data_IF_967939482466
#
_entry.id   IF_967939482466
#
_cell.length_a   1.000
_cell.length_b   1.000
_cell.length_c   1.000
_cell.angle_alpha   90.00
_cell.angle_beta   90.00
_cell.angle_gamma   90.00
#
_symmetry.space_group_name_H-M   'P 1'
#
loop_
_entity.id
_entity.type
_entity.pdbx_description
1 polymer ?
#
# COMPACT_ATOMS: atom_id res chain seq x y z
N UNK A 1 -24.48 -13.85 10.56
CA UNK A 1 -24.00 -11.74 10.79
C UNK A 1 -23.94 -11.22 10.33
N UNK A 2 -23.90 -11.55 8.72
CA UNK A 2 -24.09 -10.04 8.43
C UNK A 2 -25.69 -9.42 8.28
N UNK A 3 -26.57 -10.06 7.92
CA UNK A 3 -28.07 -9.64 7.80
C UNK A 3 -28.61 -9.03 9.48
N UNK A 4 -28.10 -9.11 10.34
CA UNK A 4 -28.70 -8.90 12.03
C UNK A 4 -27.98 -7.59 12.24
N UNK A 5 -27.09 -6.94 11.81
CA UNK A 5 -26.18 -5.62 11.73
C UNK A 5 -26.64 -4.32 10.64
N UNK A 6 -27.87 -4.85 9.97
CA UNK A 6 -28.05 -4.11 8.77
C UNK A 6 -29.73 -3.39 9.48
N UNK A 7 -30.60 -4.19 9.82
CA UNK A 7 -31.66 -3.79 10.71
C UNK A 7 -31.66 -3.22 11.67
N UNK A 8 -30.19 -3.16 12.22
CA UNK A 8 -29.78 -2.61 13.81
C UNK A 8 -29.38 -1.07 13.52
N UNK A 9 -28.83 -0.57 12.62
CA UNK A 9 -28.13 0.90 12.35
C UNK A 9 -28.72 1.36 11.10
N UNK A 10 -29.93 0.83 9.80
CA UNK A 10 -29.92 1.71 8.73
C UNK A 10 -31.45 0.66 8.08
N UNK A 11 -32.07 1.59 7.37
CA UNK A 11 -33.44 1.31 6.98
C UNK A 11 -33.33 0.63 5.71
N UNK A 12 -33.89 -0.24 5.17
CA UNK A 12 -34.18 -0.03 3.75
C UNK A 12 -35.40 -0.02 3.24
N UNK A 13 -35.30 1.04 2.57
CA UNK A 13 -36.83 1.06 1.17
C UNK A 13 -36.55 0.69 0.15
N UNK A 14 -37.76 0.02 -0.69
CA UNK A 14 -37.55 0.20 -2.27
C UNK A 14 -39.37 1.03 -2.52
N UNK A 15 -39.11 1.97 -3.27
CA UNK A 15 -39.87 2.64 -3.80
C UNK A 15 -40.11 2.40 -5.20
N UNK A 16 -41.36 1.78 -6.24
CA UNK A 16 -41.68 1.53 -6.99
C UNK A 16 -42.53 2.92 -7.62
N UNK A 17 -41.96 4.05 -8.15
CA UNK A 17 -43.06 5.12 -8.94
C UNK A 17 -43.23 4.62 -10.52
N UNK A 18 -44.29 4.53 -10.50
CA UNK A 18 -45.32 4.62 -11.59
C UNK A 18 -45.60 6.20 -12.16
N UNK A 19 -45.71 6.35 -13.04
CA UNK A 19 -45.81 7.57 -13.61
C UNK A 19 -47.27 7.46 -14.45
N UNK A 20 -48.68 7.92 -13.79
CA UNK A 20 -49.51 7.60 -14.07
C UNK A 20 -50.08 7.88 -15.10
N UNK A 21 -50.66 7.12 -16.04
CA UNK A 21 -52.51 6.90 -16.57
C UNK A 21 -52.36 5.90 -17.97
N UNK A 22 -51.68 5.38 -17.84
CA UNK A 22 -51.97 4.00 -19.33
C UNK A 22 -50.90 2.58 -18.65
N UNK A 23 -51.47 1.75 -18.79
CA UNK A 23 -51.10 0.16 -18.69
C UNK A 23 -49.84 0.08 -19.11
N UNK A 24 -49.05 0.91 -19.32
CA UNK A 24 -48.12 1.13 -19.64
C UNK A 24 -46.81 1.82 -19.25
N UNK A 25 -47.12 1.37 -17.60
CA UNK A 25 -46.84 1.47 -16.31
C UNK A 25 -44.83 1.49 -16.46
N UNK A 26 -44.05 2.86 -16.91
CA UNK A 26 -42.74 2.87 -16.71
C UNK A 26 -42.67 2.98 -14.82
N UNK A 27 -42.38 1.88 -14.51
CA UNK A 27 -41.92 1.76 -12.98
C UNK A 27 -40.24 1.92 -13.03
N UNK A 28 -40.02 3.04 -12.12
CA UNK A 28 -39.17 2.85 -11.64
C UNK A 28 -38.71 2.92 -10.44
N UNK A 29 -37.96 1.92 -9.97
CA UNK A 29 -37.40 0.92 -8.85
C UNK A 29 -36.41 1.38 -8.20
N UNK A 30 -36.43 2.41 -7.03
CA UNK A 30 -34.89 2.90 -5.96
C UNK A 30 -35.14 2.09 -5.20
N UNK A 31 -33.62 2.01 -4.86
CA UNK A 31 -33.46 1.03 -3.42
C UNK A 31 -32.78 2.05 -2.73
N UNK A 32 -33.15 2.90 -1.58
CA UNK A 32 -32.25 3.40 -0.53
C UNK A 32 -31.78 2.39 0.94
N UNK A 33 -30.96 3.31 1.40
CA UNK A 33 -30.15 2.73 2.69
C UNK A 33 -30.24 4.27 3.11
N UNK A 34 -31.25 4.25 4.81
CA UNK A 34 -30.80 5.57 4.96
C UNK A 34 -30.58 5.02 6.21
N UNK A 35 -29.82 5.75 6.69
CA UNK A 35 -29.11 5.76 8.52
C UNK A 35 -30.14 6.32 9.88
N UNK A 36 -30.45 5.61 10.58
CA UNK A 36 -31.95 5.59 11.55
C UNK A 36 -31.45 6.80 11.99
N UNK A 37 -29.86 7.33 12.44
CA UNK A 37 -29.64 8.31 13.52
C UNK A 37 -29.22 9.48 13.11
N UNK A 38 -29.34 9.54 11.81
CA UNK A 38 -29.10 10.46 10.25
C UNK A 38 -30.35 11.02 9.03
N UNK A 39 -31.42 11.30 10.05
CA UNK A 39 -32.38 11.60 9.09
C UNK A 39 -32.15 12.09 7.85
N UNK A 40 -31.63 11.68 6.96
CA UNK A 40 -31.72 12.92 5.45
C UNK A 40 -30.22 12.42 4.92
N UNK A 41 -29.66 11.63 5.31
CA UNK A 41 -28.04 11.09 4.67
C UNK A 41 -28.61 9.75 4.10
N UNK A 42 -29.72 9.72 3.47
CA UNK A 42 -29.74 8.26 2.23
C UNK A 42 -29.39 8.61 0.86
N UNK A 43 -28.61 7.41 1.13
CA UNK A 43 -27.50 6.61 -0.23
C UNK A 43 -28.56 6.77 -1.48
N UNK A 44 -28.57 7.11 -2.54
CA UNK A 44 -29.30 6.28 -3.58
C UNK A 44 -28.62 5.14 -3.96
N UNK A 45 -28.59 4.18 -3.96
CA UNK A 45 -27.80 2.49 -4.89
C UNK A 45 -27.83 2.33 -5.92
N UNK A 46 -28.85 2.18 -6.67
CA UNK A 46 -29.31 2.24 -7.62
C UNK A 46 -30.56 3.02 -8.40
N UNK A 47 -30.47 3.92 -9.86
CA UNK A 47 -32.45 4.20 -10.21
C UNK A 47 -32.42 3.50 -11.75
N UNK A 48 -33.27 2.37 -11.95
CA UNK A 48 -33.60 1.73 -13.33
C UNK A 48 -34.71 2.17 -13.71
N UNK A 49 -35.01 3.23 -15.12
CA UNK A 49 -36.16 2.94 -16.17
C UNK A 49 -36.21 2.34 -16.84
N UNK A 50 -37.70 1.59 -17.17
CA UNK A 50 -38.23 0.98 -17.65
C UNK A 50 -39.23 1.84 -18.89
N UNK A 51 -38.86 1.25 -19.87
CA UNK A 51 -39.65 2.13 -21.20
C UNK A 51 -40.90 0.89 -21.86
N UNK A 52 -42.21 0.76 -21.44
CA UNK A 52 -42.83 -1.00 -22.17
C UNK A 52 -42.97 -0.40 -23.58
N UNK A 53 -42.85 -1.18 -24.21
CA UNK A 53 -43.18 -1.39 -25.81
C UNK A 53 -42.98 -3.10 -26.66
N UNK A 54 -42.27 -3.78 -25.53
CA UNK A 54 -41.84 -4.84 -26.53
C UNK A 54 -42.61 -6.31 -25.31
N UNK A 55 -43.91 -6.98 -25.59
CA UNK A 55 -44.67 -8.19 -25.33
C UNK A 55 -42.78 -9.06 -24.93
N UNK A 56 -42.66 -9.69 -24.25
CA UNK A 56 -41.42 -10.56 -23.79
C UNK A 56 -41.96 -12.03 -24.48
N UNK A 57 -41.34 -12.36 -25.62
CA UNK A 57 -41.56 -13.98 -25.86
C UNK A 57 -41.17 -14.94 -24.36
N UNK A 58 -41.76 -16.26 -23.95
CA UNK A 58 -41.80 -17.19 -23.07
C UNK A 58 -40.60 -17.53 -23.44
N UNK A 59 -39.31 -17.57 -22.52
CA UNK A 59 -38.23 -17.75 -23.19
C UNK A 59 -37.10 -17.33 -23.14
N UNK A 60 -36.80 -16.27 -23.42
CA UNK A 60 -35.61 -15.01 -22.83
C UNK A 60 -35.28 -14.44 -21.87
N UNK A 61 -34.38 -15.03 -21.60
CA UNK A 61 -33.89 -14.52 -20.18
C UNK A 61 -33.90 -13.77 -19.64
N UNK A 62 -34.33 -12.77 -19.42
CA UNK A 62 -34.11 -11.33 -18.91
C UNK A 62 -33.50 -11.20 -17.77
N UNK A 63 -31.89 -10.62 -17.30
CA UNK A 63 -31.19 -10.22 -16.57
C UNK A 63 -31.78 -8.26 -16.52
N UNK A 64 -32.44 -8.07 -15.56
CA UNK A 64 -32.05 -6.25 -15.40
C UNK A 64 -31.22 -6.40 -14.46
N UNK A 65 -30.18 -5.43 -14.12
CA UNK A 65 -29.34 -5.98 -13.33
C UNK A 65 -29.55 -5.06 -11.87
N UNK A 66 -30.58 -5.41 -11.32
CA UNK A 66 -31.51 -5.71 -9.69
C UNK A 66 -31.44 -6.55 -8.95
N UNK A 67 -30.84 -7.85 -10.02
CA UNK A 67 -30.08 -9.16 -8.95
C UNK A 67 -28.91 -8.83 -8.71
N UNK A 68 -28.40 -9.12 -7.55
CA UNK A 68 -26.85 -9.42 -7.50
C UNK A 68 -26.61 -8.66 -6.25
N UNK A 69 -25.29 -9.22 -5.45
CA UNK A 69 -24.53 -8.60 -4.96
C UNK A 69 -23.71 -7.12 -5.20
N UNK A 70 -24.51 -6.47 -3.73
CA UNK A 70 -24.30 -5.36 -3.58
C UNK A 70 -23.04 -5.06 -2.97
N UNK A 71 -21.81 -4.34 -2.69
CA UNK A 71 -21.19 -3.79 -1.58
C UNK A 71 -21.07 -2.38 -1.53
N UNK A 72 -21.10 -1.89 -0.23
CA UNK A 72 -20.73 -0.55 0.03
C UNK A 72 -19.74 -0.53 1.13
N UNK A 73 -18.75 0.21 1.40
CA UNK A 73 -18.04 0.61 3.09
C UNK A 73 -18.86 1.48 3.97
N UNK A 74 -19.12 0.76 5.02
CA UNK A 74 -19.97 1.97 5.28
C UNK A 74 -18.84 2.43 6.92
N UNK A 75 -18.33 3.51 7.21
CA UNK A 75 -17.64 4.22 8.04
C UNK A 75 -17.78 4.10 9.38
N UNK A 76 -19.09 4.25 9.60
CA UNK A 76 -20.11 3.79 10.79
C UNK A 76 -19.59 2.20 11.64
N UNK A 77 -19.36 1.21 11.13
CA UNK A 77 -19.46 -0.30 11.30
C UNK A 77 -17.87 -0.56 10.90
N UNK A 78 -17.02 0.26 10.41
CA UNK A 78 -15.55 0.21 10.05
C UNK A 78 -15.27 -0.94 8.96
N UNK A 79 -16.59 -1.51 8.06
CA UNK A 79 -16.80 -2.30 6.97
C UNK A 79 -17.12 -2.30 6.00
N UNK A 80 -16.53 -2.78 5.05
CA UNK A 80 -17.79 -3.22 3.83
C UNK A 80 -18.80 -3.32 4.10
N UNK A 81 -19.89 -3.27 3.87
CA UNK A 81 -21.54 -4.48 4.01
C UNK A 81 -21.63 -4.85 2.52
N UNK A 82 -21.99 -6.36 2.13
CA UNK A 82 -22.50 -6.88 1.17
C UNK A 82 -24.11 -7.18 1.35
N UNK A 83 -24.77 -7.22 0.07
CA UNK A 83 -26.09 -7.55 0.59
C UNK A 83 -26.74 -7.72 -0.81
N UNK A 84 -27.46 -8.92 -0.99
CA UNK A 84 -28.19 -9.73 -2.24
C UNK A 84 -29.49 -9.15 -2.52
N UNK A 85 -29.73 -8.67 -3.52
CA UNK A 85 -31.30 -8.31 -3.89
C UNK A 85 -31.51 -8.94 -4.79
N UNK A 86 -33.09 -10.07 -5.28
CA UNK A 86 -33.13 -10.48 -6.02
C UNK A 86 -35.11 -9.95 -6.34
N UNK A 87 -34.96 -9.96 -7.57
CA UNK A 87 -36.53 -9.87 -7.78
C UNK A 87 -37.17 -11.55 -8.06
N UNK A 88 -38.15 -11.82 -7.05
CA UNK A 88 -38.83 -12.96 -7.39
C UNK A 88 -40.18 -12.35 -8.31
N UNK A 89 -40.41 -13.17 -9.06
CA UNK A 89 -42.09 -12.75 -9.43
C UNK A 89 -42.68 -13.23 -8.48
N UNK A 90 -44.15 -12.28 -8.35
CA UNK A 90 -45.11 -12.94 -7.66
C UNK A 90 -45.71 -14.16 -7.57
N UNK A 91 -45.34 -15.31 -6.36
CA UNK A 91 -45.52 -16.71 -6.78
C UNK A 91 -44.52 -17.50 -7.00
N UNK A 92 -43.36 -17.23 -7.38
CA UNK A 92 -42.17 -18.50 -7.63
C UNK A 92 -41.48 -18.02 -6.54
N UNK A 93 -41.43 -17.48 -5.27
CA UNK A 93 -40.89 -18.17 -3.82
C UNK A 93 -40.00 -19.64 -3.81
N UNK A 94 -38.51 -19.78 -3.68
CA UNK A 94 -38.42 -21.46 -4.02
C UNK A 94 -38.43 -21.89 -2.89
N UNK A 95 -40.12 -23.12 -2.87
CA UNK A 95 -40.20 -24.11 -1.49
C UNK A 95 -38.31 -23.91 -0.66
N UNK A 96 -38.82 -23.86 0.46
CA UNK A 96 -37.68 -23.66 1.67
C UNK A 96 -36.85 -22.01 2.14
N UNK A 97 -37.61 -21.67 1.54
CA UNK A 97 -37.58 -19.92 2.26
C UNK A 97 -38.23 -19.90 3.81
N UNK A 98 -38.42 -20.76 4.62
CA UNK A 98 -39.54 -19.98 5.51
C UNK A 98 -38.76 -18.73 6.22
N UNK A 99 -39.95 -18.14 6.41
CA UNK A 99 -40.09 -16.56 6.96
C UNK A 99 -39.30 -16.88 8.34
N UNK A 100 -39.48 -18.05 9.59
CA UNK A 100 -39.05 -18.10 10.41
C UNK A 100 -37.15 -18.30 10.68
N UNK A 101 -37.03 -18.90 9.68
CA UNK A 101 -34.89 -19.17 9.76
C UNK A 101 -34.66 -17.35 9.98
N UNK A 102 -35.14 -16.66 10.03
CA UNK A 102 -34.16 -15.31 10.53
C UNK A 102 -34.19 -14.96 12.01
N UNK A 103 -34.54 -16.09 12.87
CA UNK A 103 -33.58 -15.72 14.19
C UNK A 103 -32.87 -17.10 14.44
N UNK A 104 -31.54 -16.36 14.86
CA UNK A 104 -30.37 -16.65 15.66
C UNK A 104 -30.36 -17.74 16.45
N UNK A 105 -29.33 -18.67 15.67
CA UNK A 105 -28.79 -19.84 16.39
C UNK A 105 -27.43 -19.15 17.08
N UNK A 106 -27.04 -19.12 18.23
CA UNK A 106 -25.57 -18.94 18.66
C UNK A 106 -24.85 -20.42 18.42
N UNK A 107 -23.37 -19.52 17.24
CA UNK A 107 -22.51 -20.68 17.56
C UNK A 107 -21.73 -21.03 19.11
N UNK A 108 -21.01 -22.40 18.29
CA UNK A 108 -20.31 -23.33 19.74
C UNK A 108 -19.48 -22.21 20.81
N UNK A 109 -19.50 -22.40 21.51
CA UNK A 109 -18.54 -20.92 22.53
C UNK A 109 -17.29 -21.15 22.25
N UNK A 110 -16.59 -20.31 21.80
CA UNK A 110 -14.95 -20.17 21.66
C UNK A 110 -14.50 -20.43 22.82
N UNK A 111 -13.47 -21.42 23.09
CA UNK A 111 -12.90 -21.45 24.01
C UNK A 111 -11.69 -20.27 24.43
N UNK A 112 -12.24 -19.90 25.81
CA UNK A 112 -11.29 -19.47 26.55
C UNK A 112 -9.79 -20.15 26.79
N UNK A 113 -8.67 -19.86 26.03
CA UNK A 113 -7.76 -20.02 26.60
C UNK A 113 -7.52 -19.23 28.13
N UNK A 114 -7.80 -20.58 29.26
CA UNK A 114 -7.69 -20.68 30.82
C UNK A 114 -5.99 -20.06 30.71
N UNK A 115 -5.59 -19.20 31.23
CA UNK A 115 -4.55 -18.42 31.63
C UNK A 115 -3.96 -19.63 32.99
N UNK A 116 -2.79 -19.87 32.87
CA UNK A 116 -1.92 -20.50 33.68
C UNK A 116 -0.80 -21.08 32.75
N UNK A 117 0.51 -19.99 33.36
CA UNK A 117 2.01 -20.87 32.68
C UNK A 117 2.48 -19.73 30.95
N UNK A 118 2.27 -18.65 31.32
CA UNK A 118 3.48 -18.31 30.09
C UNK A 118 4.56 -17.49 31.02
N UNK A 119 5.52 -17.91 31.09
CA UNK A 119 6.68 -17.60 31.51
C UNK A 119 7.07 -16.57 30.96
N UNK A 120 7.11 -15.25 31.65
CA UNK A 120 7.55 -13.85 30.56
C UNK A 120 8.04 -14.42 29.13
N UNK A 121 7.48 -14.03 28.18
CA UNK A 121 7.78 -14.20 26.78
C UNK A 121 8.24 -12.75 26.80
N UNK A 122 9.72 -12.12 26.24
CA UNK A 122 9.98 -11.10 25.86
C UNK A 122 8.85 -10.63 24.86
N UNK A 123 8.10 -9.70 24.54
CA UNK A 123 7.19 -8.65 24.07
C UNK A 123 7.92 -9.12 22.14
N UNK A 124 7.67 -9.48 21.17
CA UNK A 124 7.31 -9.53 19.98
C UNK A 124 8.18 -8.05 19.80
N UNK A 125 9.56 -7.92 18.97
CA UNK A 125 10.23 -6.77 18.60
C UNK A 125 11.05 -7.14 17.74
N UNK A 126 11.14 -6.32 16.45
CA UNK A 126 12.32 -6.46 15.48
C UNK A 126 13.07 -5.18 15.23
N UNK A 127 13.96 -5.23 15.03
CA UNK A 127 15.03 -3.89 14.58
C UNK A 127 14.82 -3.76 12.97
N UNK A 128 14.24 -2.63 12.37
CA UNK A 128 14.48 -2.59 11.12
C UNK A 128 15.63 -1.86 10.18
N UNK A 129 16.06 -1.87 9.28
CA UNK A 129 17.11 -0.23 8.56
C UNK A 129 16.04 -0.15 7.60
N UNK A 130 15.61 0.64 7.65
CA UNK A 130 15.06 1.35 6.16
C UNK A 130 16.60 1.98 5.07
N UNK A 131 17.01 2.16 3.99
CA UNK A 131 17.65 3.07 3.25
C UNK A 131 17.14 3.64 1.86
N UNK A 132 17.82 4.61 1.60
CA UNK A 132 17.51 5.48 0.73
C UNK A 132 17.43 4.75 -0.72
N UNK A 133 17.52 5.47 -1.60
CA UNK A 133 17.83 5.12 -3.14
C UNK A 133 18.80 4.96 -3.43
N UNK A 134 18.44 3.36 -3.81
CA UNK A 134 19.19 2.49 -4.41
C UNK A 134 19.71 2.41 -6.25
N UNK A 135 20.79 3.06 -6.97
CA UNK A 135 20.56 2.97 -8.40
C UNK A 135 21.78 2.02 -8.97
N UNK A 136 21.28 1.02 -9.36
CA UNK A 136 22.49 -0.19 -9.71
C UNK A 136 23.35 -0.08 -10.84
N UNK A 137 22.68 0.97 -11.72
CA UNK A 137 23.23 0.97 -12.74
C UNK A 137 24.78 2.22 -13.19
N UNK A 138 24.96 2.10 -13.51
CA UNK A 138 26.63 2.97 -14.16
C UNK A 138 27.54 2.86 -13.11
N UNK A 139 28.34 4.05 -12.09
CA UNK A 139 29.01 3.85 -11.08
C UNK A 139 28.86 2.98 -10.63
N UNK A 140 28.06 2.43 -9.18
CA UNK A 140 27.69 1.34 -8.51
C UNK A 140 27.71 -0.10 -9.57
N UNK A 141 26.80 0.39 -10.86
CA UNK A 141 26.69 -1.46 -12.04
C UNK A 141 28.45 -0.93 -12.46
N UNK A 142 29.23 -0.65 -12.72
CA UNK A 142 30.71 -0.74 -12.61
C UNK A 142 31.22 -1.40 -11.67
N UNK A 143 30.97 -0.92 -10.67
CA UNK A 143 31.68 -1.61 -9.25
C UNK A 143 31.54 -3.04 -9.06
N UNK A 144 30.02 -3.47 -9.55
CA UNK A 144 29.92 -4.83 -9.69
C UNK A 144 30.40 -5.19 -10.49
N UNK A 145 30.40 -4.85 -11.92
CA UNK A 145 31.16 -5.63 -12.75
C UNK A 145 32.39 -5.96 -12.59
N UNK A 146 33.55 -5.52 -11.90
CA UNK A 146 34.31 -5.45 -11.11
C UNK A 146 34.75 -6.51 -10.42
N UNK A 147 33.54 -7.21 -10.19
CA UNK A 147 33.72 -8.02 -9.14
C UNK A 147 33.26 -7.68 -7.27
N UNK A 148 33.41 -6.19 -7.27
CA UNK A 148 33.73 -5.35 -6.02
C UNK A 148 32.01 -5.33 -5.34
N UNK A 149 31.59 -5.36 -4.08
CA UNK A 149 30.41 -4.95 -4.16
C UNK A 149 30.45 -3.46 -3.28
N UNK A 150 29.07 -2.37 -3.77
CA UNK A 150 29.16 -1.29 -3.59
C UNK A 150 28.63 -1.15 -1.85
N UNK A 151 28.13 -2.02 -1.52
CA UNK A 151 27.77 -2.16 0.00
C UNK A 151 28.30 -2.70 0.76
N UNK A 152 29.90 -2.74 0.52
CA UNK A 152 30.90 -3.33 0.91
C UNK A 152 31.31 -2.32 2.60
N UNK A 153 31.33 -1.46 2.74
CA UNK A 153 31.20 -0.60 3.70
C UNK A 153 30.45 -0.82 4.56
N UNK A 154 28.77 -0.44 4.18
CA UNK A 154 28.11 -0.75 5.24
C UNK A 154 27.21 -2.57 5.17
N UNK A 155 27.66 -3.12 4.69
CA UNK A 155 27.36 -4.22 5.12
C UNK A 155 27.35 -4.93 6.37
N UNK A 156 28.26 -4.59 7.51
CA UNK A 156 28.72 -4.84 9.08
C UNK A 156 27.17 -3.92 9.72
N UNK A 157 27.00 -3.06 9.46
CA UNK A 157 26.10 -2.19 10.02
C UNK A 157 24.31 -2.63 9.73
N UNK A 158 24.66 -3.01 8.32
CA UNK A 158 22.72 -3.50 7.71
C UNK A 158 22.93 -4.99 8.40
N UNK A 159 24.00 -5.61 8.89
CA UNK A 159 23.21 -6.87 9.28
C UNK A 159 23.17 -6.79 10.64
N UNK A 160 22.96 -5.72 11.43
CA UNK A 160 22.51 -5.85 12.64
C UNK A 160 20.43 -5.63 12.60
N UNK A 161 20.24 -5.46 11.67
CA UNK A 161 19.02 -5.54 11.16
C UNK A 161 18.19 -6.95 11.12
N UNK A 162 16.85 -7.19 11.81
CA UNK A 162 16.06 -8.22 11.38
C UNK A 162 15.46 -8.27 9.88
N UNK A 163 14.95 -6.92 9.29
CA UNK A 163 14.72 -6.76 8.47
C UNK A 163 15.25 -5.12 7.70
N UNK A 164 15.97 -5.51 6.25
CA UNK A 164 16.39 -4.38 5.39
C UNK A 164 15.71 -3.94 4.77
N UNK A 165 14.87 -2.49 4.24
CA UNK A 165 13.92 -2.39 2.98
C UNK A 165 14.81 -0.93 2.12
N UNK A 166 14.69 -1.07 1.10
CA UNK A 166 15.34 0.30 0.00
C UNK A 166 14.43 0.33 -0.86
N UNK A 167 14.70 1.63 -1.63
CA UNK A 167 14.36 1.59 -2.93
C UNK A 167 14.85 1.61 -3.74
N UNK A 168 14.50 0.37 -4.90
CA UNK A 168 15.41 -0.03 -6.01
C UNK A 168 15.11 0.78 -6.96
N UNK A 169 15.55 2.43 -7.57
CA UNK A 169 15.16 3.01 -8.29
C UNK A 169 16.07 2.74 -9.27
N UNK A 170 15.99 1.75 -9.90
CA UNK A 170 16.47 1.52 -11.42
C UNK A 170 16.03 0.10 -11.86
N UNK A 171 15.88 0.06 -13.14
CA UNK A 171 15.69 -1.63 -13.54
C UNK A 171 16.40 -2.37 -13.75
N UNK A 172 16.03 -3.83 -13.38
CA UNK A 172 17.18 -4.70 -13.37
C UNK A 172 16.88 -5.64 -14.29
N UNK A 173 17.37 -5.25 -15.63
CA UNK A 173 17.15 -6.37 -16.77
C UNK A 173 18.14 -6.37 -18.08
N UNK A 174 17.80 -7.24 -18.45
CA UNK A 174 18.82 -7.25 -19.91
C UNK A 174 17.94 -6.52 -21.08
N UNK A 175 17.08 -7.16 -20.90
CA UNK A 175 16.39 -6.56 -22.31
C UNK A 175 15.24 -4.99 -22.09
N UNK A 176 14.39 -5.06 -22.95
CA UNK A 176 13.75 -3.55 -22.68
C UNK A 176 14.12 -2.56 -23.77
N UNK A 177 13.41 -1.54 -24.01
CA UNK A 177 13.76 -0.32 -24.83
C UNK A 177 13.90 0.43 -24.47
N UNK A 178 14.66 1.45 -24.23
CA UNK A 178 15.02 2.90 -23.43
C UNK A 178 13.69 3.80 -23.67
N UNK A 179 13.21 4.76 -22.70
CA UNK A 179 12.32 5.64 -23.13
C UNK A 179 13.01 6.37 -23.38
N UNK A 180 12.46 7.72 -23.94
CA UNK A 180 12.68 8.89 -24.07
C UNK A 180 13.27 9.97 -22.98
N UNK A 181 13.44 10.16 -21.96
CA UNK A 181 13.49 10.75 -20.80
C UNK A 181 15.17 11.11 -20.42
N UNK A 182 15.73 12.00 -19.82
CA UNK A 182 16.83 12.55 -19.72
C UNK A 182 17.60 11.40 -18.85
N UNK A 183 17.31 11.02 -17.99
CA UNK A 183 17.93 10.18 -17.59
C UNK A 183 17.02 8.45 -16.93
N UNK A 184 17.67 7.78 -17.59
CA UNK A 184 17.28 6.17 -17.74
C UNK A 184 18.20 5.41 -17.48
N UNK A 185 18.03 4.26 -16.09
CA UNK A 185 19.09 3.59 -15.17
C UNK A 185 17.97 2.11 -15.39
N UNK A 186 19.15 1.41 -15.97
CA UNK A 186 19.18 0.00 -15.96
C UNK A 186 20.72 -0.93 -15.90
N UNK A 187 20.39 -1.49 -14.31
CA UNK A 187 21.26 -2.61 -14.05
C UNK A 187 21.46 -4.12 -14.59
N UNK A 188 22.53 -4.54 -14.52
CA UNK A 188 22.69 -5.66 -15.37
C UNK A 188 21.56 -6.53 -14.43
N UNK A 189 21.50 -7.78 -14.97
CA UNK A 189 20.88 -9.20 -14.10
C UNK A 189 21.96 -9.70 -12.65
N UNK A 190 23.04 -9.35 -12.86
CA UNK A 190 23.81 -10.03 -11.82
C UNK A 190 23.72 -8.91 -10.43
N UNK A 191 23.32 -7.90 -11.08
CA UNK A 191 23.15 -7.02 -10.19
C UNK A 191 22.15 -7.23 -8.77
N UNK A 192 21.34 -8.08 -8.90
CA UNK A 192 20.30 -8.69 -7.85
C UNK A 192 21.31 -9.77 -7.17
N UNK A 193 22.44 -10.49 -7.06
CA UNK A 193 23.16 -11.26 -6.70
C UNK A 193 23.70 -10.28 -5.48
N UNK A 194 23.80 -9.36 -6.23
CA UNK A 194 24.71 -8.64 -4.88
C UNK A 194 23.74 -7.59 -3.72
N UNK A 195 22.67 -7.58 -4.29
CA UNK A 195 21.03 -6.61 -3.86
C UNK A 195 20.81 -7.26 -2.66
N UNK A 196 20.79 -8.96 -3.34
CA UNK A 196 19.86 -9.54 -1.98
C UNK A 196 20.90 -9.88 -0.82
N UNK A 197 22.14 -9.55 -1.10
CA UNK A 197 23.26 -10.12 0.22
C UNK A 197 22.70 -8.88 1.33
N UNK A 198 22.22 -7.63 1.16
CA UNK A 198 22.06 -6.55 2.20
C UNK A 198 20.75 -6.16 1.88
N UNK A 199 19.95 -6.91 1.31
CA UNK A 199 18.19 -6.05 1.60
C UNK A 199 17.82 -7.32 1.16
N UNK A 200 16.18 -7.15 2.41
CA UNK A 200 15.48 -8.42 2.58
C UNK A 200 14.30 -7.81 1.37
N UNK A 201 13.80 -6.46 1.67
CA UNK A 201 12.55 -5.74 0.70
C UNK A 201 12.86 -5.03 -0.31
N UNK A 202 12.53 -4.69 -1.46
CA UNK A 202 12.34 -3.35 -2.34
C UNK A 202 11.04 -2.92 -2.99
N UNK A 203 11.09 -1.71 -2.37
CA UNK A 203 10.05 -1.00 -2.93
C UNK A 203 10.45 -0.77 -4.76
N UNK A 204 9.39 -0.74 -6.09
CA UNK A 204 9.47 -0.41 -6.97
C UNK A 204 8.96 0.70 -6.97
N UNK A 205 8.15 1.09 -6.53
CA UNK A 205 7.30 2.80 -6.85
C UNK A 205 8.31 4.09 -6.94
N UNK A 206 8.82 3.98 -8.13
CA UNK A 206 9.69 5.12 -8.14
C UNK A 206 9.29 5.32 -9.86
N UNK A 207 9.81 6.11 -10.29
CA UNK A 207 9.76 7.16 -11.55
C UNK A 207 11.15 6.88 -12.31
N UNK A 208 11.73 5.93 -11.83
CA UNK A 208 13.02 5.04 -12.87
C UNK A 208 12.70 3.48 -13.21
N UNK A 209 11.88 3.01 -12.46
CA UNK A 209 11.10 1.89 -13.08
C UNK A 209 10.62 1.67 -14.30
N UNK A 210 10.27 2.61 -15.18
CA UNK A 210 10.05 2.57 -16.12
C UNK A 210 10.39 2.72 -17.19
N UNK A 211 12.02 3.19 -16.86
CA UNK A 211 13.09 3.44 -18.23
C UNK A 211 13.33 2.91 -18.75
N UNK A 212 12.68 1.19 -19.51
CA UNK A 212 13.27 0.34 -20.19
C UNK A 212 12.04 -0.20 -20.52
N UNK A 213 10.90 0.38 -20.08
CA UNK A 213 9.25 -0.37 -20.86
C UNK A 213 9.22 -1.51 -19.95
N UNK A 214 7.52 -1.69 -20.01
CA UNK A 214 7.19 -2.64 -19.90
C UNK A 214 7.90 -4.68 -19.95
N UNK A 215 8.70 -4.51 -21.06
CA UNK A 215 8.96 -5.87 -21.11
C UNK A 215 10.14 -5.90 -19.95
N UNK A 216 10.94 -4.83 -20.21
CA UNK A 216 11.92 -5.19 -18.60
C UNK A 216 11.72 -4.74 -17.48
N UNK A 217 10.40 -3.92 -17.09
CA UNK A 217 9.95 -3.94 -15.77
C UNK A 217 9.39 -5.36 -15.46
N UNK A 218 8.80 -5.87 -16.57
CA UNK A 218 8.15 -7.85 -16.43
C UNK A 218 9.20 -8.49 -16.40
N UNK A 219 10.40 -8.46 -17.05
CA UNK A 219 11.43 -9.16 -16.34
C UNK A 219 12.55 -9.04 -14.95
N UNK A 220 12.50 -7.78 -15.15
CA UNK A 220 12.41 -7.66 -13.64
C UNK A 220 11.69 -8.01 -12.47
N UNK A 221 10.29 -8.37 -12.21
CA UNK A 221 9.75 -8.52 -11.59
C UNK A 221 9.46 -10.27 -11.61
N UNK A 222 9.55 -10.78 -12.54
CA UNK A 222 9.99 -11.93 -12.63
C UNK A 222 11.76 -12.27 -12.02
N UNK A 223 12.44 -11.55 -12.25
CA UNK A 223 13.84 -12.19 -11.44
C UNK A 223 13.69 -11.73 -10.23
N UNK A 224 12.85 -10.99 -9.54
CA UNK A 224 12.68 -10.32 -8.03
C UNK A 224 12.43 -12.01 -7.17
N UNK A 225 11.07 -12.33 -7.66
CA UNK A 225 10.39 -13.41 -7.61
C UNK A 225 11.10 -14.68 -7.44
N UNK A 226 11.86 -15.28 -8.87
CA UNK A 226 12.87 -15.88 -8.78
C UNK A 226 13.93 -15.96 -7.55
N UNK A 227 14.49 -14.88 -7.45
CA UNK A 227 15.41 -14.66 -6.53
C UNK A 227 14.86 -15.10 -5.08
N UNK A 228 13.59 -14.84 -4.63
CA UNK A 228 12.91 -14.86 -3.14
C UNK A 228 13.46 -13.71 -2.55
N UNK A 229 13.13 -12.37 -3.67
CA UNK A 229 13.40 -11.36 -3.02
C UNK A 229 11.92 -10.43 -2.48
N UNK A 230 11.43 -10.27 -1.62
CA UNK A 230 10.27 -9.38 -1.57
C UNK A 230 9.82 -8.40 -1.97
N UNK A 231 9.42 -7.71 -3.15
CA UNK A 231 9.08 -6.40 -3.89
C UNK A 231 7.73 -6.11 -3.34
N UNK A 232 7.69 -4.85 -3.37
CA UNK A 232 6.28 -4.13 -3.15
C UNK A 232 5.90 -2.62 -4.38
N UNK A 233 4.82 -1.98 -3.95
CA UNK A 233 4.51 -0.76 -4.97
C UNK A 233 5.23 -0.59 -6.51
N UNK A 234 5.26 -2.17 -6.82
CA UNK A 234 5.03 -2.40 -7.87
C UNK A 234 4.41 -3.74 -8.31
N UNK A 235 4.22 -3.96 -10.00
CA UNK A 235 3.45 -5.38 -10.12
C UNK A 235 2.77 -5.45 -11.65
N UNK A 236 2.17 -6.44 -11.72
CA UNK A 236 1.85 -6.99 -13.12
C UNK A 236 0.46 -6.34 -13.49
N UNK A 237 0.12 -5.67 -13.07
CA UNK A 237 -1.38 -4.95 -13.10
C UNK A 237 -1.44 -3.92 -11.55
N UNK A 238 -2.68 -2.92 -11.54
CA UNK A 238 -3.37 -2.59 -10.84
C UNK A 238 -3.19 -3.26 -9.10
N UNK A 239 -3.54 -3.78 -9.04
CA UNK A 239 -4.40 -4.96 -8.05
C UNK A 239 -2.58 -5.37 -7.41
N UNK A 240 -1.69 -5.74 -7.93
CA UNK A 240 -0.37 -6.77 -7.70
C UNK A 240 0.14 -5.35 -7.22
N UNK A 241 0.47 -3.65 -7.95
CA UNK A 241 1.53 -3.37 -7.75
C UNK A 241 0.63 -2.21 -6.46
N UNK A 242 -0.54 -2.33 -5.76
CA UNK A 242 -1.15 -1.80 -4.79
C UNK A 242 -1.16 -3.50 -3.67
N UNK A 243 -0.62 -4.41 -3.67
CA UNK A 243 -0.61 -5.57 -3.45
C UNK A 243 0.50 -5.25 -2.11
N UNK A 244 -0.02 -4.96 -0.24
CA UNK A 244 1.35 -5.15 0.46
C UNK A 244 2.34 -6.19 0.48
N UNK A 245 3.82 -6.07 0.79
CA UNK A 245 5.04 -7.18 0.86
C UNK A 245 4.55 -7.23 2.68
N UNK A 246 3.51 -8.37 2.63
CA UNK A 246 4.17 -8.80 4.08
C UNK A 246 5.43 -9.94 4.74
N UNK A 247 5.84 -8.97 5.15
CA UNK A 247 7.49 -9.76 5.52
C UNK A 247 6.97 -10.16 7.32
N UNK A 248 7.43 -11.33 7.38
CA UNK A 248 7.59 -12.20 9.14
C UNK A 248 8.91 -12.03 9.36
N UNK A 249 9.48 -10.92 10.65
CA UNK A 249 9.98 -11.52 11.96
C UNK A 249 9.97 -11.34 13.20
N UNK A 250 10.53 -11.77 14.02
CA UNK A 250 10.40 -12.18 15.33
C UNK A 250 9.25 -12.40 15.92
N UNK A 251 8.12 -13.02 14.87
CA UNK A 251 6.60 -12.93 15.19
C UNK A 251 6.32 -11.97 14.59
N UNK A 252 6.46 -10.95 14.52
CA UNK A 252 5.68 -9.70 13.63
C UNK A 252 5.37 -10.03 12.37
N UNK A 253 3.91 -9.44 11.96
CA UNK A 253 4.27 -9.00 10.42
C UNK A 253 4.06 -7.99 10.26
N UNK A 254 5.02 -7.38 8.92
CA UNK A 254 5.39 -5.87 9.34
C UNK A 254 4.94 -5.75 7.52
N UNK A 255 3.79 -5.45 7.19
CA UNK A 255 3.43 -4.78 5.75
C UNK A 255 4.19 -3.60 5.31
N UNK A 256 4.44 -3.71 4.30
CA UNK A 256 5.72 -2.79 3.12
C UNK A 256 4.25 -2.24 2.07
N UNK A 257 4.15 -1.26 1.99
CA UNK A 257 3.51 -0.53 0.76
C UNK A 257 4.39 0.68 -0.18
N UNK A 258 4.59 0.78 -1.31
CA UNK A 258 5.17 1.81 -1.96
C UNK A 258 4.05 2.44 -2.82
N UNK A 259 4.50 3.58 -3.04
CA UNK A 259 3.81 4.36 -3.74
C UNK A 259 4.96 5.85 -4.92
N UNK A 260 4.39 5.97 -5.71
CA UNK A 260 4.98 6.51 -6.63
C UNK A 260 4.06 8.34 -6.52
N UNK A 261 4.73 9.57 -6.72
CA UNK A 261 4.30 10.63 -6.96
C UNK A 261 4.81 11.60 -8.06
N UNK A 262 6.03 10.68 -8.70
CA UNK A 262 7.15 11.71 -9.60
C UNK A 262 6.64 11.40 -10.79
N UNK A 263 5.66 12.65 -11.66
CA UNK A 263 5.05 12.81 -13.02
C UNK A 263 6.62 12.78 -13.82
N UNK A 264 6.10 12.88 -15.07
CA UNK A 264 4.88 12.07 -15.60
C UNK A 264 4.47 10.86 -15.30
N UNK A 265 3.08 10.61 -15.16
CA UNK A 265 2.22 9.15 -14.14
C UNK A 265 2.07 8.47 -15.98
N UNK A 266 3.58 8.31 -16.45
CA UNK A 266 3.17 7.43 -17.33
C UNK A 266 3.47 6.05 -17.64
N UNK A 267 4.24 5.47 -16.35
CA UNK A 267 4.64 4.20 -15.97
C UNK A 267 3.75 3.69 -14.66
N UNK A 268 2.54 4.07 -14.68
CA UNK A 268 1.63 3.50 -13.70
C UNK A 268 0.97 2.20 -13.79
N UNK A 269 0.64 1.58 -12.92
CA UNK A 269 0.12 0.41 -12.99
C UNK A 269 -1.29 0.32 -13.82
N UNK A 270 -1.62 -0.30 -15.00
CA UNK A 270 -2.98 -0.37 -15.12
C UNK A 270 -4.02 -1.59 -14.82
N UNK A 271 -5.18 -1.52 -15.07
CA UNK A 271 -6.07 -2.94 -14.46
C UNK A 271 -5.48 -4.28 -15.34
N UNK A 272 -4.51 -4.37 -16.28
CA UNK A 272 -3.60 -5.35 -16.79
C UNK A 272 -2.59 -5.40 -17.42
N UNK A 273 -2.25 -4.04 -17.18
CA UNK A 273 -0.21 -2.95 -17.57
C UNK A 273 0.44 -3.30 -16.15
N UNK A 274 1.61 -3.89 -16.52
CA UNK A 274 2.66 -3.61 -15.37
C UNK A 274 2.88 -2.17 -15.58
N UNK A 275 3.31 -1.82 -13.87
CA UNK A 275 3.43 -0.54 -13.48
C UNK A 275 3.68 -0.56 -11.97
N UNK A 276 3.50 0.84 -11.90
CA UNK A 276 3.93 0.98 -10.04
C UNK A 276 2.41 1.76 -9.61
N UNK A 277 2.69 1.96 -8.40
CA UNK A 277 1.01 1.94 -7.85
C UNK A 277 1.45 3.38 -7.95
N UNK A 278 0.55 4.38 -8.16
CA UNK A 278 0.61 5.69 -7.85
C UNK A 278 -0.05 6.29 -6.47
N UNK A 279 0.45 6.99 -5.91
CA UNK A 279 0.33 7.80 -4.96
C UNK A 279 -1.30 8.49 -5.09
N UNK A 280 -2.65 8.14 -5.13
CA UNK A 280 -3.68 8.28 -5.04
C UNK A 280 -4.30 8.15 -4.01
N UNK A 281 -4.66 9.39 -3.03
CA UNK A 281 -5.43 9.77 -1.98
C UNK A 281 -6.67 8.33 -1.36
N UNK A 282 -7.26 8.32 -1.86
CA UNK A 282 -8.60 7.10 -2.13
C UNK A 282 -7.80 6.04 -1.90
N UNK A 283 -6.74 5.25 -2.58
CA UNK A 283 -6.03 4.19 -2.97
C UNK A 283 -5.11 3.68 -1.40
N UNK A 284 -4.09 4.81 -1.21
CA UNK A 284 -3.30 4.58 -0.26
C UNK A 284 -4.11 4.45 0.91
N UNK A 285 -5.21 5.30 1.01
CA UNK A 285 -6.51 4.88 2.28
C UNK A 285 -7.06 3.51 2.63
N UNK A 286 -6.71 3.35 1.49
CA UNK A 286 -8.32 1.81 1.35
C UNK A 286 -7.14 0.43 1.42
N UNK A 287 -5.42 0.92 1.23
CA UNK A 287 -4.49 -0.42 0.73
C UNK A 287 -4.00 -0.45 2.25
N UNK A 288 -3.43 1.08 2.96
CA UNK A 288 -3.24 0.94 4.29
C UNK A 288 -4.35 0.79 5.10
N UNK A 289 -5.13 0.47 5.11
CA UNK A 289 -6.71 -0.02 5.96
C UNK A 289 -6.52 -1.48 5.45
N UNK A 290 -6.50 -2.15 4.26
CA UNK A 290 -6.63 -3.42 4.14
C UNK A 290 -5.16 -4.06 4.54
N UNK A 291 -4.08 -3.60 4.47
CA UNK A 291 -2.48 -4.05 5.32
C UNK A 291 -2.92 -3.95 6.85
N UNK A 292 -3.56 -2.90 7.45
CA UNK A 292 -3.97 -2.99 8.91
C UNK A 292 -4.56 -4.53 9.59
N UNK A 293 -5.29 -4.82 8.58
CA UNK A 293 -6.70 -5.96 9.08
C UNK A 293 -5.45 -7.47 8.96
N UNK A 294 -4.29 -7.46 8.13
CA UNK A 294 -3.25 -8.96 8.36
C UNK A 294 -1.98 -8.78 9.02
N UNK A 295 -1.60 -7.40 9.23
CA UNK A 295 0.03 -7.34 9.53
C UNK A 295 -0.33 -6.28 11.00
N UNK A 296 0.73 -6.60 11.84
CA UNK A 296 1.16 -5.92 12.94
C UNK A 296 1.66 -4.28 12.91
N UNK A 297 2.21 -4.60 12.47
CA UNK A 297 3.04 -3.26 11.53
C UNK A 297 2.59 -2.83 10.52
N UNK A 298 2.07 -1.74 10.07
CA UNK A 298 2.48 -0.76 8.47
C UNK A 298 2.94 0.17 8.16
N UNK A 299 3.98 0.43 7.16
CA UNK A 299 5.05 1.38 7.20
C UNK A 299 4.86 1.62 5.34
N UNK A 300 4.14 2.62 4.81
CA UNK A 300 3.99 3.06 3.51
C UNK A 300 5.70 4.13 3.34
N UNK A 301 6.21 3.41 1.95
CA UNK A 301 7.48 3.96 1.36
C UNK A 301 7.37 4.83 0.70
N UNK A 302 7.38 6.13 0.49
CA UNK A 302 7.01 6.79 -0.97
C UNK A 302 7.85 7.22 -1.52
N UNK A 303 8.04 7.25 -2.56
CA UNK A 303 8.72 8.35 -4.03
C UNK A 303 8.10 9.64 -4.44
N UNK A 304 8.07 10.85 -4.03
CA UNK A 304 7.50 11.97 -4.21
C UNK A 304 8.60 13.34 -3.66
N UNK A 305 7.99 14.37 -3.45
CA UNK A 305 8.85 15.41 -3.24
C UNK A 305 9.71 16.33 -4.51
N UNK A 306 10.26 16.86 -4.16
CA UNK A 306 10.90 18.29 -5.33
C UNK A 306 12.37 17.44 -5.27
N UNK A 307 13.43 17.26 -5.85
CA UNK A 307 14.86 16.92 -6.35
C UNK A 307 15.25 18.09 -5.99
N UNK A 308 16.37 17.85 -4.92
CA UNK A 308 17.25 18.77 -4.39
C UNK A 308 16.54 19.78 -3.37
N UNK A 309 15.62 19.27 -2.55
CA UNK A 309 14.59 20.26 -2.06
C UNK A 309 14.66 19.50 -0.25
N UNK A 310 15.57 20.32 0.77
CA UNK A 310 16.01 19.06 1.91
C UNK A 310 14.76 19.74 2.71
N UNK A 311 13.62 20.23 2.35
CA UNK A 311 12.09 20.29 3.09
C UNK A 311 10.92 19.87 2.54
N UNK A 312 10.40 19.17 2.93
CA UNK A 312 8.78 18.87 2.63
C UNK A 312 7.75 19.55 2.36
N UNK A 313 7.57 19.62 1.30
CA UNK A 313 6.41 20.79 0.61
C UNK A 313 5.29 20.13 1.40
N UNK A 314 4.48 21.19 0.93
CA UNK A 314 2.67 20.80 2.05
C UNK A 314 1.84 19.15 1.07
N UNK A 315 1.94 18.93 -0.14
CA UNK A 315 1.77 18.04 -0.43
C UNK A 315 2.29 16.57 0.37
N UNK A 316 3.53 16.51 0.63
CA UNK A 316 4.04 15.61 1.26
C UNK A 316 3.45 15.24 2.50
N UNK A 317 3.17 16.88 3.01
CA UNK A 317 3.13 17.29 4.38
C UNK A 317 1.36 16.27 4.60
N UNK A 318 0.63 16.69 3.84
CA UNK A 318 -1.19 16.29 3.36
C UNK A 318 -0.73 14.73 3.38
N UNK A 319 -0.08 14.22 2.49
CA UNK A 319 -0.45 12.36 1.92
C UNK A 319 0.51 11.94 3.62
N UNK A 320 1.32 11.98 4.19
CA UNK A 320 1.78 11.52 5.44
C UNK A 320 0.75 11.64 6.65
N UNK A 321 0.48 12.88 6.87
CA UNK A 321 -1.16 13.00 7.86
C UNK A 321 -2.06 12.23 7.48
N UNK A 322 -2.81 11.89 5.97
CA UNK A 322 -3.40 10.93 5.68
C UNK A 322 -3.33 9.88 5.80
N UNK A 323 -1.88 9.13 5.59
CA UNK A 323 -1.44 7.59 6.03
C UNK A 323 -1.54 7.22 7.01
N UNK A 324 -0.90 8.58 8.23
CA UNK A 324 -0.92 8.16 9.67
C UNK A 324 -2.51 8.21 9.83
N UNK A 325 -3.32 8.89 9.36
CA UNK A 325 -4.75 8.97 9.72
C UNK A 325 -5.42 7.46 9.01
N UNK A 326 -5.00 6.23 8.11
CA UNK A 326 -5.63 5.71 7.65
C UNK A 326 -5.20 4.19 8.33
N UNK A 327 -4.12 4.96 9.33
CA UNK A 327 -3.44 3.51 10.55
C UNK A 327 -2.29 3.25 9.77
N UNK A 328 -1.08 4.06 9.10
CA UNK A 328 -0.10 3.27 8.95
C UNK A 328 1.12 3.93 10.55
N UNK A 329 1.59 2.97 10.76
CA UNK A 329 2.96 3.05 12.29
C UNK A 329 3.84 3.80 11.73
N UNK A 330 4.46 4.38 10.65
CA UNK A 330 5.40 5.14 10.24
C UNK A 330 4.98 5.55 9.06
N UNK A 331 5.69 6.31 8.05
CA UNK A 331 5.97 7.03 6.57
C UNK A 331 7.16 7.33 6.63
N UNK A 332 8.08 6.30 5.38
CA UNK A 332 9.59 6.83 4.91
C UNK A 332 9.50 7.25 3.55
N UNK A 333 10.02 8.39 3.22
CA UNK A 333 10.37 8.70 2.00
C UNK A 333 11.59 8.70 1.09
N UNK A 334 11.59 9.19 -0.15
CA UNK A 334 12.83 8.96 -0.87
C UNK A 334 12.42 9.61 -2.32
N UNK A 335 13.25 10.36 -2.93
CA UNK A 335 13.16 10.59 -4.07
C UNK A 335 13.53 12.00 -4.12
N UNK A 336 14.22 12.87 -3.47
CA UNK A 336 14.44 14.40 -3.49
C UNK A 336 15.88 14.48 -3.22
N UNK A 337 16.79 13.34 -3.62
CA UNK A 337 18.18 12.69 -3.87
C UNK A 337 18.67 13.73 -2.93
N UNK A 338 18.06 14.32 -1.22
CA UNK A 338 18.60 14.71 -0.66
C UNK A 338 17.91 14.08 0.61
N UNK A 339 18.64 14.15 1.47
CA UNK A 339 17.83 14.28 3.45
C UNK A 339 16.45 15.17 3.24
N UNK A 340 15.55 14.68 3.90
CA UNK A 340 14.57 15.94 4.49
C UNK A 340 14.19 15.64 6.05
N UNK A 341 13.29 16.67 6.29
CA UNK A 341 12.92 17.34 7.73
C UNK A 341 12.26 15.71 7.88
N UNK A 342 11.83 15.61 9.54
CA UNK A 342 11.30 14.68 10.33
C UNK A 342 10.05 15.58 10.43
N UNK A 343 8.51 14.55 11.10
CA UNK A 343 7.74 15.29 11.93
C UNK A 343 7.49 13.84 12.93
N UNK A 344 6.62 13.96 14.03
CA UNK A 344 5.83 13.07 14.40
C UNK A 344 4.29 14.03 14.38
N UNK A 345 3.67 12.44 14.00
CA UNK A 345 1.88 12.90 13.54
C UNK A 345 1.64 12.01 14.33
N UNK A 346 0.73 12.14 15.58
CA UNK A 346 0.21 11.24 16.56
C UNK A 346 0.94 9.90 17.01
N UNK A 347 1.92 10.86 17.33
CA UNK A 347 3.57 10.34 18.09
C UNK A 347 3.90 9.28 17.12
N UNK A 348 4.03 9.15 15.59
CA UNK A 348 4.66 8.25 14.46
C UNK A 348 5.54 9.28 14.06
N UNK A 349 6.42 8.39 13.17
CA UNK A 349 7.77 8.93 12.48
C UNK A 349 7.23 9.24 11.19
N UNK A 350 7.27 10.32 10.97
CA UNK A 350 7.50 10.81 9.40
C UNK A 350 8.29 11.00 8.94
N UNK A 351 9.14 10.40 7.73
CA UNK A 351 10.80 10.78 7.54
C UNK A 351 10.44 11.23 6.37
N UNK A 352 10.69 12.35 5.76
CA UNK A 352 10.33 12.84 3.63
C UNK A 352 11.48 12.49 3.61
N UNK A 353 12.23 11.89 2.98
CA UNK A 353 13.69 11.35 2.70
C UNK A 353 14.47 10.86 3.59
N UNK A 354 15.00 9.84 3.03
CA UNK A 354 16.41 9.13 3.45
C UNK A 354 17.91 9.67 2.46
N UNK A 355 17.18 10.65 1.43
CA UNK A 355 18.63 11.06 0.83
C UNK A 355 18.48 9.69 -0.47
N UNK A 356 20.04 9.52 -1.15
CA UNK A 356 20.97 8.85 -1.54
C UNK A 356 21.49 7.74 -0.61
N UNK A 357 21.43 6.46 -0.92
CA UNK A 357 22.18 5.46 -0.30
C UNK A 357 23.16 4.82 -1.44
N UNK A 358 22.78 4.00 -2.59
CA UNK A 358 24.12 3.76 -3.44
C UNK A 358 23.72 4.29 -4.71
N UNK A 359 24.52 5.01 -4.77
CA UNK A 359 23.71 6.43 -5.54
C UNK A 359 25.28 7.37 -6.48
N UNK A 360 25.47 6.95 -7.83
CA UNK A 360 26.24 8.10 -8.50
C UNK A 360 25.93 9.28 -9.42
N UNK A 361 26.40 10.08 -9.74
CA UNK A 361 26.10 11.22 -10.62
C UNK A 361 25.73 12.96 -10.14
N UNK A 362 26.12 12.98 -8.57
CA UNK A 362 26.15 14.25 -7.46
C UNK A 362 27.14 14.97 -7.79
N UNK A 363 27.89 15.67 -8.09
CA UNK A 363 28.24 16.47 -7.02
C UNK A 363 28.24 17.36 -5.45
N UNK A 364 26.96 17.59 -5.15
CA UNK A 364 26.69 18.53 -4.17
C UNK A 364 27.05 17.38 -2.81
N UNK A 365 27.24 17.99 -1.69
CA UNK A 365 27.42 17.02 -0.30
C UNK A 365 25.85 16.49 -0.31
N UNK A 366 25.43 17.37 -0.20
CA UNK A 366 23.17 17.34 -0.04
C UNK A 366 23.70 15.57 -0.52
N UNK A 367 23.24 16.03 -1.68
CA UNK A 367 23.00 14.56 -2.79
C UNK A 367 24.11 13.22 -2.36
N UNK A 368 25.28 14.00 -1.63
CA UNK A 368 26.13 12.14 -1.49
C UNK A 368 26.23 11.98 -0.14
N UNK A 369 24.83 12.32 1.07
CA UNK A 369 24.74 12.53 2.38
C UNK A 369 23.24 12.04 2.38
N UNK A 370 22.94 10.88 2.58
CA UNK A 370 22.25 10.30 3.32
C UNK A 370 21.65 9.38 4.63
N UNK A 371 20.71 8.81 4.52
CA UNK A 371 20.62 7.77 5.78
C UNK A 371 20.12 6.56 5.65
N UNK A 372 20.67 5.99 6.86
CA UNK A 372 20.30 4.43 7.15
C UNK A 372 19.04 4.75 8.82
N UNK A 373 17.73 4.79 8.22
CA UNK A 373 16.48 4.73 9.11
C UNK A 373 16.75 3.78 10.50
N UNK A 374 16.66 3.56 11.41
CA UNK A 374 16.84 2.40 12.18
C UNK A 374 15.79 2.65 13.05
N UNK A 375 14.59 1.60 12.84
CA UNK A 375 13.54 1.56 13.74
C UNK A 375 13.55 0.42 14.47
N UNK A 376 12.62 0.17 15.51
CA UNK A 376 12.77 -1.02 16.59
C UNK A 376 11.09 -1.01 16.63
N UNK A 377 10.38 -2.12 16.18
CA UNK A 377 9.08 -1.75 16.33
C UNK A 377 8.42 -3.40 16.64
N UNK A 378 7.33 -3.52 17.48
CA UNK A 378 6.37 -4.19 18.36
C UNK A 378 4.94 -4.65 17.82
N UNK A 379 4.14 -4.96 18.15
CA UNK A 379 2.66 -5.22 18.09
C UNK A 379 1.42 -3.68 18.17
N UNK A 380 2.58 -2.79 19.03
CA UNK A 380 1.66 -1.31 19.33
C UNK A 380 2.56 -0.21 18.27
N UNK A 381 3.55 -0.90 17.56
CA UNK A 381 3.28 0.14 16.26
C UNK A 381 5.02 0.31 16.18
N UNK A 382 5.61 1.66 16.25
CA UNK A 382 7.00 2.13 16.13
C UNK A 382 7.84 2.67 17.56
N UNK A 383 8.12 1.77 18.21
CA UNK A 383 8.64 2.53 19.71
C UNK A 383 10.08 2.91 20.17
N UNK A 384 10.32 3.25 18.56
CA UNK A 384 12.05 3.47 18.79
C UNK A 384 12.59 3.74 17.34
N UNK A 385 13.37 5.08 17.43
CA UNK A 385 13.50 5.28 15.91
C UNK A 385 15.01 5.86 15.89
N UNK A 386 15.90 6.03 15.13
CA UNK A 386 16.83 7.23 14.32
C UNK A 386 17.61 7.13 13.06
N UNK A 387 18.11 8.15 12.98
CA UNK A 387 18.65 8.32 11.38
C UNK A 387 20.48 8.01 11.55
N UNK A 388 20.98 6.88 11.22
CA UNK A 388 22.29 7.36 10.95
C UNK A 388 23.00 7.69 9.35
N UNK A 389 23.92 8.76 9.79
CA UNK A 389 24.33 9.31 8.31
C UNK A 389 24.90 8.44 7.50
N UNK A 390 25.01 8.59 6.29
CA UNK A 390 25.78 7.91 5.47
C UNK A 390 26.52 8.65 4.44
N UNK A 391 27.72 8.83 4.00
CA UNK A 391 28.18 9.10 3.30
C UNK A 391 28.55 8.74 2.17
N UNK A 392 28.04 8.90 1.04
CA UNK A 392 28.59 8.67 -0.71
C UNK A 392 29.74 8.80 -1.18
N UNK A 393 30.69 7.77 -1.50
CA UNK A 393 32.11 8.75 -2.58
C UNK A 393 31.61 8.36 -3.92
N UNK A 394 32.82 8.57 -4.30
CA UNK A 394 32.58 9.33 -6.50
C UNK A 394 32.05 7.62 -6.74
N UNK A 395 32.62 6.77 -6.25
CA UNK A 395 31.73 6.19 -6.83
C UNK A 395 30.71 5.21 -6.76
N UNK A 396 29.98 5.59 -6.03
CA UNK A 396 28.54 5.14 -5.56
C UNK A 396 28.26 4.71 -4.23
N UNK A 397 29.35 4.61 -3.68
CA UNK A 397 29.32 3.77 -2.20
C UNK A 397 29.03 3.91 -1.08
N UNK A 398 28.22 3.79 -0.14
CA UNK A 398 27.75 4.23 1.38
C UNK A 398 28.45 3.88 2.28
N UNK A 399 29.25 4.75 3.12
CA UNK A 399 30.25 4.84 4.35
C UNK A 399 29.43 5.07 5.34
N UNK A 400 28.60 4.21 6.21
CA UNK A 400 28.06 4.78 7.39
C UNK A 400 28.78 5.49 8.59
N UNK A 401 28.73 6.82 8.65
CA UNK A 401 28.93 7.62 9.66
C UNK A 401 29.06 6.28 11.40
N UNK A 402 29.83 6.69 12.37
CA UNK A 402 29.72 6.04 13.02
C UNK A 402 28.23 5.83 14.09
N UNK A 403 27.69 4.92 14.96
CA UNK A 403 26.40 5.20 15.78
C UNK A 403 26.73 6.22 16.38
N UNK A 404 26.13 7.68 16.40
CA UNK A 404 26.02 8.21 17.75
C UNK A 404 24.97 7.88 18.55
N UNK A 405 25.15 7.39 19.83
CA UNK A 405 24.19 7.37 20.76
C UNK A 405 23.39 8.30 20.57
N UNK A 406 22.75 9.16 19.55
CA UNK A 406 21.54 9.91 19.83
C UNK A 406 19.90 9.42 20.05
N UNK A 407 19.68 8.53 21.08
CA UNK A 407 18.96 8.39 21.42
C UNK A 407 17.64 9.67 20.90
N UNK A 408 16.71 9.60 19.71
CA UNK A 408 16.10 10.72 19.83
C UNK A 408 14.48 9.89 20.52
N UNK A 409 14.59 10.10 21.76
CA UNK A 409 13.46 9.10 22.56
C UNK A 409 12.07 10.42 21.92
N UNK A 410 11.39 10.35 21.93
CA UNK A 410 9.92 10.54 21.52
C UNK A 410 9.66 12.14 22.04
N UNK A 411 10.37 12.39 23.58
CA UNK A 411 10.32 13.45 23.98
C UNK A 411 11.09 14.94 23.02
N UNK A 412 11.67 14.70 22.75
CA UNK A 412 12.53 15.75 21.66
C UNK A 412 11.67 16.31 20.45
N UNK A 413 10.91 15.80 20.08
CA UNK A 413 10.24 16.11 18.63
C UNK A 413 9.05 17.27 18.64
N UNK A 414 8.17 17.13 20.21
CA UNK A 414 7.38 17.95 20.47
C UNK A 414 7.88 19.57 21.03
N UNK A 415 9.42 19.97 20.85
CA UNK A 415 9.59 21.25 21.31
C UNK A 415 10.37 21.89 19.81
N UNK A 416 10.09 21.80 18.79
CA UNK A 416 9.94 22.90 17.86
C UNK A 416 8.88 22.86 16.99
#
# INVERSE_FOLDING_TARGET
>A
MANALVGRYFDFRAVALTDGQDDAAVATVVVTIADRDRPGAAVVLSQSRWAGGQALEPGAAWRPNLSGWQRVYSPRVGRELAWGCALVRQGDAPEGWDRADATLQAGPPVRRVDGRGAALRNPASARLAWVGDIMLADGPGRVISQGRDPFEHVAAALKNADLRVANLECVIAAGGRRIAKPWTFRAHPHALDVLRRHVDAVSLANNHSGDYGPQAFAEMLERLQKAGLPYFGGGSNLRAAHRPAIVERNGLRIALLGYNEMFPRDFEAGPAQAGVAWADEEQIVADIRAARRQADVVIPYMHWGQEHSDTAHARQQALARLMIRAGADAVVGTHPHVRQNVELIDGKPVIYSLGNFVFDGFTDTDNNTGSILWMTVTPSGVTDWHLQEVHIDAQGRPHAAPQQRQHQRMAEVERQ
#
